data_IF_634120083465
#
_entry.id   IF_634120083465
#
_cell.length_a   1.000
_cell.length_b   1.000
_cell.length_c   1.000
_cell.angle_alpha   90.00
_cell.angle_beta   90.00
_cell.angle_gamma   90.00
#
_symmetry.space_group_name_H-M   'P 1'
#
loop_
_entity.id
_entity.type
_entity.pdbx_description
1 polymer ?
#
# COMPACT_ATOMS: atom_id res chain seq x y z
N UNK A 1 -19.57 -115.00 18.27
CA UNK A 1 -17.72 -114.92 17.87
C UNK A 1 -17.56 -113.89 16.55
N UNK A 2 -18.52 -113.98 15.43
CA UNK A 2 -18.09 -112.80 14.79
C UNK A 2 -18.23 -111.90 14.88
N UNK A 3 -19.76 -111.42 16.07
CA UNK A 3 -19.56 -109.97 15.90
C UNK A 3 -18.36 -109.66 17.21
N UNK A 4 -17.81 -109.99 18.16
CA UNK A 4 -16.71 -109.71 19.06
C UNK A 4 -15.49 -109.99 17.88
N UNK A 5 -15.16 -110.50 16.94
CA UNK A 5 -13.96 -110.49 16.41
C UNK A 5 -13.98 -109.20 15.27
N UNK A 6 -15.32 -108.93 14.69
CA UNK A 6 -15.49 -107.43 14.17
C UNK A 6 -15.35 -106.69 14.88
N UNK A 7 -15.71 -106.61 16.68
CA UNK A 7 -15.25 -105.15 17.31
C UNK A 7 -14.05 -105.37 17.77
N UNK A 8 -13.21 -106.17 17.79
CA UNK A 8 -12.12 -106.37 18.18
C UNK A 8 -11.12 -105.34 16.83
N UNK A 9 -11.36 -106.15 15.45
CA UNK A 9 -10.58 -105.98 14.78
C UNK A 9 -10.84 -104.05 14.39
N UNK A 10 -12.53 -103.67 14.62
CA UNK A 10 -12.81 -102.56 14.46
C UNK A 10 -12.27 -101.23 16.11
N UNK A 11 -11.72 -101.83 17.14
CA UNK A 11 -11.17 -101.10 17.75
C UNK A 11 -9.37 -101.39 17.72
N UNK A 12 -9.05 -102.15 17.09
CA UNK A 12 -7.39 -102.32 16.71
C UNK A 12 -7.07 -100.91 15.30
N UNK A 13 -8.10 -101.18 14.43
CA UNK A 13 -8.26 -100.33 13.07
C UNK A 13 -8.44 -98.67 13.83
N UNK A 14 -9.28 -98.58 14.75
CA UNK A 14 -9.83 -97.29 15.23
C UNK A 14 -8.13 -96.92 15.88
N UNK A 15 -7.38 -97.88 16.93
CA UNK A 15 -6.29 -97.20 17.66
C UNK A 15 -4.97 -97.59 16.62
N UNK A 16 -5.21 -98.18 15.44
CA UNK A 16 -3.75 -97.61 14.29
C UNK A 16 -4.39 -96.15 13.65
N UNK A 17 -5.25 -96.29 13.54
CA UNK A 17 -5.63 -94.85 13.32
C UNK A 17 -5.36 -93.53 13.44
N UNK A 18 -5.74 -93.88 14.91
CA UNK A 18 -5.18 -92.95 16.05
C UNK A 18 -3.63 -92.48 16.13
N UNK A 19 -2.69 -93.74 16.29
CA UNK A 19 -1.45 -94.00 16.12
C UNK A 19 -1.13 -93.15 14.73
N UNK A 20 -1.66 -93.12 13.66
CA UNK A 20 -0.80 -92.88 12.60
C UNK A 20 -1.61 -91.43 12.50
N UNK A 21 -2.57 -90.82 12.80
CA UNK A 21 -2.87 -89.19 13.30
C UNK A 21 -2.47 -88.64 14.43
N UNK A 22 -1.60 -88.99 15.34
CA UNK A 22 -0.56 -88.63 16.27
C UNK A 22 0.53 -88.70 15.48
N UNK A 23 1.10 -89.72 14.88
CA UNK A 23 2.46 -89.54 14.06
C UNK A 23 2.77 -88.58 13.43
N UNK A 24 1.41 -88.36 12.81
CA UNK A 24 1.59 -87.53 11.13
C UNK A 24 1.52 -86.04 11.98
N UNK A 25 0.52 -85.67 12.93
CA UNK A 25 0.91 -84.73 13.42
C UNK A 25 2.75 -84.28 13.44
N UNK A 26 3.08 -85.42 14.73
CA UNK A 26 4.25 -85.24 15.03
C UNK A 26 5.00 -85.01 14.14
N UNK A 27 4.97 -85.84 13.15
CA UNK A 27 5.87 -85.36 11.68
C UNK A 27 6.11 -84.00 11.42
N UNK A 28 4.69 -83.58 11.10
CA UNK A 28 4.51 -82.20 10.64
C UNK A 28 4.81 -81.16 11.59
N UNK A 29 4.94 -81.23 13.16
CA UNK A 29 5.40 -80.56 13.95
C UNK A 29 7.11 -80.24 13.76
N UNK A 30 7.60 -81.73 13.81
CA UNK A 30 9.35 -82.09 13.63
C UNK A 30 9.27 -81.38 12.05
N UNK A 31 9.11 -81.50 11.55
CA UNK A 31 9.23 -80.67 10.17
C UNK A 31 9.31 -79.44 10.81
N UNK A 32 8.15 -78.94 10.81
CA UNK A 32 7.89 -76.77 11.15
C UNK A 32 9.07 -76.79 11.91
N UNK A 33 9.38 -77.14 12.94
CA UNK A 33 10.74 -76.76 13.95
C UNK A 33 11.95 -76.66 12.84
N UNK A 34 11.90 -77.62 12.18
CA UNK A 34 13.22 -77.99 11.38
C UNK A 34 13.15 -77.12 10.62
N UNK A 35 12.53 -76.08 9.85
CA UNK A 35 11.92 -75.44 8.79
C UNK A 35 12.23 -74.24 9.55
N UNK A 36 12.10 -74.13 10.83
CA UNK A 36 12.37 -72.21 11.73
C UNK A 36 13.73 -73.41 12.34
N UNK A 37 14.30 -73.64 12.51
CA UNK A 37 16.01 -73.98 12.53
C UNK A 37 16.32 -73.69 11.22
N UNK A 38 16.57 -74.23 10.02
CA UNK A 38 16.80 -73.93 8.75
C UNK A 38 17.07 -72.08 8.45
N UNK A 39 15.59 -71.71 8.55
CA UNK A 39 15.33 -70.18 8.64
C UNK A 39 16.47 -69.46 9.68
N UNK A 40 16.90 -69.71 10.65
CA UNK A 40 17.57 -69.11 11.96
C UNK A 40 18.83 -69.20 11.71
N UNK A 41 19.13 -70.81 10.85
CA UNK A 41 20.65 -70.95 10.87
C UNK A 41 20.78 -69.93 9.57
N UNK A 42 20.33 -69.57 8.45
CA UNK A 42 20.62 -68.52 7.39
C UNK A 42 20.61 -67.49 7.56
N UNK A 43 19.72 -66.96 8.87
CA UNK A 43 19.82 -65.26 9.39
C UNK A 43 20.74 -65.21 9.90
N UNK A 44 21.10 -66.07 10.73
CA UNK A 44 22.57 -66.23 11.62
C UNK A 44 23.59 -66.42 10.78
N UNK A 45 24.09 -67.04 9.81
CA UNK A 45 24.83 -67.42 9.37
C UNK A 45 25.29 -65.81 8.48
N UNK A 46 24.19 -65.49 7.50
CA UNK A 46 23.98 -63.79 6.57
C UNK A 46 24.43 -63.08 7.78
N UNK A 47 23.56 -62.70 8.57
CA UNK A 47 24.23 -61.70 10.18
C UNK A 47 25.52 -61.76 10.30
N UNK A 48 25.85 -62.60 10.72
CA UNK A 48 27.29 -62.91 11.47
C UNK A 48 28.56 -62.48 10.13
N UNK A 49 27.92 -62.94 9.30
CA UNK A 49 29.11 -62.49 7.77
C UNK A 49 29.49 -61.27 7.68
N UNK A 50 28.01 -60.21 7.52
CA UNK A 50 27.95 -59.38 6.97
C UNK A 50 28.32 -58.35 8.75
N UNK A 51 27.83 -58.81 9.75
CA UNK A 51 28.20 -58.08 10.98
C UNK A 51 29.83 -58.05 10.75
N UNK A 52 30.60 -59.32 10.79
CA UNK A 52 31.90 -59.29 11.19
C UNK A 52 32.67 -58.73 10.36
N UNK A 53 32.57 -58.51 8.86
CA UNK A 53 33.00 -57.74 7.60
C UNK A 53 32.74 -56.09 8.52
N UNK A 54 31.47 -55.17 8.62
CA UNK A 54 30.98 -54.76 9.03
C UNK A 54 32.25 -53.64 10.50
N UNK A 55 32.32 -54.66 11.19
CA UNK A 55 33.15 -54.55 12.68
C UNK A 55 34.48 -54.06 12.25
N UNK A 56 35.41 -55.09 11.68
CA UNK A 56 36.55 -54.72 10.66
C UNK A 56 37.02 -53.43 10.41
N UNK A 57 35.98 -53.11 9.57
CA UNK A 57 36.11 -51.28 8.96
C UNK A 57 35.60 -50.69 9.78
N UNK A 58 34.49 -50.85 10.77
CA UNK A 58 34.30 -50.00 11.63
C UNK A 58 35.76 -49.59 12.82
N UNK A 59 35.91 -50.48 13.58
CA UNK A 59 37.00 -50.40 14.05
C UNK A 59 38.47 -49.47 13.33
N UNK A 60 38.49 -50.37 11.99
CA UNK A 60 39.45 -48.85 11.64
C UNK A 60 39.27 -47.73 11.66
N UNK A 61 38.04 -47.43 11.23
CA UNK A 61 37.29 -45.92 11.04
C UNK A 61 37.53 -45.32 12.00
N UNK A 62 37.68 -45.70 13.38
CA UNK A 62 38.38 -44.97 14.62
C UNK A 62 39.36 -44.34 14.56
N UNK A 63 40.04 -44.37 13.84
CA UNK A 63 41.27 -43.88 13.91
C UNK A 63 41.54 -42.67 12.47
N UNK A 64 40.18 -42.41 11.79
CA UNK A 64 39.67 -41.70 10.75
C UNK A 64 39.93 -40.58 11.24
N UNK A 65 39.41 -39.26 10.30
CA UNK A 65 38.94 -37.94 11.15
C UNK A 65 37.45 -37.74 11.28
N UNK A 66 37.09 -37.07 11.87
CA UNK A 66 35.67 -37.12 12.32
C UNK A 66 34.42 -36.75 11.42
N UNK A 67 34.84 -36.10 10.26
CA UNK A 67 33.77 -36.25 9.07
C UNK A 67 33.96 -37.40 8.81
N UNK A 68 35.18 -38.52 8.51
CA UNK A 68 34.78 -39.56 7.64
C UNK A 68 34.42 -40.80 8.88
N UNK A 69 34.31 -40.43 9.91
CA UNK A 69 33.62 -41.27 11.03
C UNK A 69 31.89 -41.02 11.22
N UNK A 70 31.53 -39.59 10.91
CA UNK A 70 30.41 -39.53 10.91
C UNK A 70 29.47 -40.04 9.60
N UNK A 71 30.20 -39.83 8.59
CA UNK A 71 29.83 -40.51 7.10
C UNK A 71 29.40 -41.79 7.57
N UNK A 72 30.51 -43.10 8.06
CA UNK A 72 30.53 -43.93 7.55
C UNK A 72 29.39 -44.36 9.01
N UNK A 73 29.17 -44.32 10.10
CA UNK A 73 28.49 -44.25 11.38
C UNK A 73 26.77 -44.04 11.28
N UNK A 74 26.67 -43.11 10.09
CA UNK A 74 25.74 -42.53 9.71
C UNK A 74 24.15 -43.56 9.64
N UNK A 75 24.95 -45.29 9.21
CA UNK A 75 23.78 -46.15 9.04
C UNK A 75 24.35 -46.90 10.39
N UNK A 76 24.65 -46.85 11.40
CA UNK A 76 24.78 -47.65 12.81
C UNK A 76 23.61 -47.86 13.26
N UNK A 77 22.67 -47.41 13.14
CA UNK A 77 20.35 -48.06 13.25
C UNK A 77 20.53 -49.22 12.41
N UNK A 78 21.01 -49.27 11.43
CA UNK A 78 21.17 -51.05 10.67
C UNK A 78 21.63 -51.39 11.12
N UNK A 79 22.70 -51.49 11.47
CA UNK A 79 23.72 -52.27 12.04
C UNK A 79 23.68 -52.56 13.82
N UNK A 80 22.56 -52.29 14.61
CA UNK A 80 22.28 -52.05 15.72
C UNK A 80 20.85 -53.26 15.38
N UNK A 81 20.53 -53.32 14.56
CA UNK A 81 19.64 -53.83 14.35
C UNK A 81 19.79 -55.20 13.71
N UNK A 82 20.57 -54.98 12.98
CA UNK A 82 22.06 -56.29 12.50
C UNK A 82 22.52 -57.56 13.68
N UNK A 83 22.64 -56.47 14.43
CA UNK A 83 23.07 -56.92 15.71
C UNK A 83 22.20 -57.85 16.64
N UNK A 84 21.17 -57.56 16.73
CA UNK A 84 20.19 -58.00 17.17
C UNK A 84 19.44 -59.01 16.79
N UNK A 85 19.48 -59.03 15.65
CA UNK A 85 18.50 -60.56 14.13
C UNK A 85 19.73 -61.08 14.84
N UNK A 86 20.83 -61.29 14.78
CA UNK A 86 22.05 -62.19 15.14
C UNK A 86 22.13 -62.17 16.60
N UNK A 87 22.15 -61.94 17.43
CA UNK A 87 21.62 -62.70 18.85
C UNK A 87 20.19 -63.37 19.06
N UNK A 88 19.08 -62.79 18.47
CA UNK A 88 18.14 -63.43 18.66
C UNK A 88 18.00 -64.89 17.69
N UNK A 89 18.61 -64.94 16.57
CA UNK A 89 18.80 -66.11 15.46
C UNK A 89 20.00 -67.07 16.73
N UNK A 90 20.58 -66.38 16.65
CA UNK A 90 21.89 -67.37 17.51
C UNK A 90 21.39 -68.37 19.03
N UNK A 91 20.37 -67.31 19.59
CA UNK A 91 19.88 -67.96 20.39
C UNK A 91 18.97 -69.17 20.75
N UNK A 92 17.61 -69.09 19.46
CA UNK A 92 17.13 -69.96 19.02
C UNK A 92 17.50 -71.24 18.47
N UNK A 93 19.17 -71.20 17.92
CA UNK A 93 19.72 -72.08 17.53
C UNK A 93 20.32 -72.76 19.05
N UNK A 94 20.91 -72.26 19.54
CA UNK A 94 21.74 -72.62 21.26
C UNK A 94 20.75 -73.10 22.01
N UNK A 95 19.41 -73.39 21.70
CA UNK A 95 18.45 -73.40 22.26
C UNK A 95 17.80 -74.97 21.58
N UNK A 96 17.89 -74.96 20.08
CA UNK A 96 17.29 -75.95 19.63
C UNK A 96 18.17 -77.40 19.24
N UNK A 97 19.14 -76.75 18.88
CA UNK A 97 20.67 -77.92 18.50
C UNK A 97 21.29 -78.21 19.35
N UNK A 98 21.97 -79.56 18.77
CA UNK A 98 22.81 -80.52 20.29
C UNK A 98 24.10 -79.67 20.88
N UNK A 99 24.41 -80.12 22.44
CA UNK A 99 24.79 -79.19 22.79
C UNK A 99 26.57 -78.91 22.49
N UNK A 100 26.88 -79.95 21.31
CA UNK A 100 28.02 -79.49 20.66
C UNK A 100 27.99 -78.40 19.94
N UNK A 101 27.17 -78.44 19.07
CA UNK A 101 26.95 -76.79 18.34
C UNK A 101 26.16 -75.91 18.78
N UNK A 102 25.74 -75.63 19.99
CA UNK A 102 25.31 -74.71 20.86
C UNK A 102 26.62 -74.25 21.63
N UNK A 103 27.26 -75.13 21.65
CA UNK A 103 28.36 -74.55 22.73
C UNK A 103 29.02 -73.77 21.46
N UNK A 104 29.87 -74.31 20.17
CA UNK A 104 30.26 -73.70 19.42
C UNK A 104 29.07 -72.13 19.17
N UNK A 105 28.25 -71.95 19.11
CA UNK A 105 27.02 -70.54 18.86
C UNK A 105 27.23 -69.85 20.46
N UNK A 106 27.20 -70.31 21.01
CA UNK A 106 27.73 -69.48 21.97
C UNK A 106 29.55 -68.82 22.27
N UNK A 107 30.33 -69.49 22.09
CA UNK A 107 31.92 -69.26 21.98
C UNK A 107 31.99 -67.93 21.10
N UNK A 108 31.22 -68.30 20.04
CA UNK A 108 30.81 -67.10 18.66
C UNK A 108 30.06 -66.02 19.15
N UNK A 109 29.15 -66.02 19.51
CA UNK A 109 28.26 -64.82 19.87
C UNK A 109 28.99 -64.16 20.95
N UNK A 110 29.50 -65.00 21.94
CA UNK A 110 30.32 -64.31 23.42
C UNK A 110 31.41 -63.46 22.57
N UNK A 111 32.43 -63.88 21.49
CA UNK A 111 33.17 -62.92 21.34
C UNK A 111 32.98 -61.85 19.90
N UNK A 112 31.84 -61.83 19.23
CA UNK A 112 30.90 -60.78 18.58
C UNK A 112 30.56 -59.72 19.47
N UNK A 113 29.78 -60.31 20.09
CA UNK A 113 29.46 -59.42 21.33
C UNK A 113 30.06 -58.60 22.08
N UNK A 114 31.36 -59.06 22.28
CA UNK A 114 32.66 -58.58 22.79
C UNK A 114 33.18 -57.26 22.12
N UNK A 115 33.37 -57.49 20.76
CA UNK A 115 33.88 -56.93 19.81
C UNK A 115 32.76 -55.28 19.98
N UNK A 116 31.38 -55.65 19.43
CA UNK A 116 30.57 -55.12 19.35
C UNK A 116 30.31 -53.98 20.28
N UNK A 117 29.95 -54.47 21.72
CA UNK A 117 29.75 -53.48 23.02
C UNK A 117 31.38 -52.58 22.96
N UNK A 118 32.79 -53.16 22.76
CA UNK A 118 33.83 -52.22 22.46
C UNK A 118 33.68 -51.17 21.89
N UNK A 119 33.16 -51.36 20.39
CA UNK A 119 32.92 -50.29 19.24
C UNK A 119 31.67 -49.56 19.91
N UNK A 120 30.51 -50.35 20.17
CA UNK A 120 29.27 -49.67 19.78
C UNK A 120 29.24 -48.31 21.37
N UNK A 121 30.26 -48.56 22.48
CA UNK A 121 30.68 -47.57 23.34
C UNK A 121 31.08 -46.11 23.08
N UNK A 122 32.02 -46.37 21.72
CA UNK A 122 32.64 -45.04 21.04
C UNK A 122 31.59 -44.33 20.05
N UNK A 123 30.73 -45.47 19.46
CA UNK A 123 30.22 -45.14 18.24
C UNK A 123 28.72 -44.48 18.46
N UNK A 124 28.11 -45.01 19.84
CA UNK A 124 26.28 -44.67 19.68
C UNK A 124 26.36 -43.40 19.97
N UNK A 125 26.82 -42.08 19.83
CA UNK A 125 26.35 -40.97 19.34
C UNK A 125 25.85 -40.64 18.26
N UNK A 126 27.04 -41.43 17.60
CA UNK A 126 26.34 -41.25 15.60
C UNK A 126 24.86 -41.41 15.25
N UNK A 127 24.67 -42.31 15.89
CA UNK A 127 23.21 -43.18 15.58
C UNK A 127 21.95 -42.04 15.95
N UNK A 128 22.34 -41.33 16.64
CA UNK A 128 21.18 -39.62 16.39
C UNK A 128 22.08 -38.86 15.49
N UNK A 129 23.27 -38.89 14.50
CA UNK A 129 23.65 -37.66 14.24
C UNK A 129 22.41 -36.84 12.96
N UNK A 130 22.40 -37.66 12.13
CA UNK A 130 21.13 -37.47 11.38
C UNK A 130 19.81 -36.87 12.14
N UNK A 131 19.37 -37.21 13.65
CA UNK A 131 18.43 -36.71 13.61
C UNK A 131 18.58 -35.04 14.54
N UNK A 132 20.09 -35.27 14.84
CA UNK A 132 20.63 -33.82 15.81
C UNK A 132 20.56 -33.05 14.37
N UNK A 133 21.33 -32.76 13.45
CA UNK A 133 21.36 -32.16 12.57
C UNK A 133 20.13 -31.76 11.68
N UNK A 134 19.16 -32.64 11.76
CA UNK A 134 17.87 -31.98 11.30
C UNK A 134 17.46 -31.18 12.41
N UNK A 135 17.26 -31.33 14.06
CA UNK A 135 16.96 -30.62 14.42
C UNK A 135 17.91 -29.06 15.01
N UNK A 136 19.65 -29.56 14.64
CA UNK A 136 19.58 -28.27 14.59
C UNK A 136 19.57 -27.45 13.26
N UNK A 137 19.38 -28.05 12.61
CA UNK A 137 19.08 -26.88 10.54
C UNK A 137 17.64 -26.47 11.49
N UNK A 138 16.62 -27.40 11.92
CA UNK A 138 15.20 -26.98 11.97
C UNK A 138 14.68 -25.57 12.98
N UNK A 139 16.46 -25.79 14.21
CA UNK A 139 16.21 -25.04 15.54
C UNK A 139 16.69 -23.26 14.72
N UNK A 140 17.96 -23.64 13.59
CA UNK A 140 18.66 -22.32 13.22
C UNK A 140 17.79 -21.92 12.23
N UNK A 141 16.69 -22.32 11.56
CA UNK A 141 16.43 -21.94 10.59
C UNK A 141 15.09 -21.16 10.81
N UNK A 142 14.32 -21.71 12.57
CA UNK A 142 13.48 -20.93 13.12
C UNK A 142 13.73 -19.80 13.79
N UNK A 143 15.14 -19.97 13.96
CA UNK A 143 16.08 -18.53 14.51
C UNK A 143 16.30 -17.15 13.57
N UNK A 144 16.27 -17.72 12.76
CA UNK A 144 16.50 -17.58 11.06
C UNK A 144 14.98 -15.77 10.94
N UNK A 145 14.41 -17.22 10.81
CA UNK A 145 12.83 -16.63 10.96
C UNK A 145 12.28 -15.68 11.62
N UNK A 146 12.60 -15.84 13.08
CA UNK A 146 12.30 -15.29 13.92
C UNK A 146 12.98 -13.85 13.92
N UNK A 147 13.91 -13.93 14.03
CA UNK A 147 15.09 -12.33 13.17
C UNK A 147 14.47 -11.86 12.31
N UNK A 148 14.74 -12.46 11.14
CA UNK A 148 13.94 -12.10 9.96
C UNK A 148 12.41 -11.06 10.53
N UNK A 149 12.10 -11.54 10.39
CA UNK A 149 10.55 -11.21 10.88
C UNK A 149 10.08 -9.90 12.01
N UNK A 150 11.42 -9.84 13.10
CA UNK A 150 11.55 -8.72 13.80
C UNK A 150 11.91 -7.71 13.58
N UNK A 151 13.28 -7.75 12.69
CA UNK A 151 14.09 -6.66 11.64
C UNK A 151 12.89 -6.20 11.08
N UNK A 152 12.45 -7.00 10.04
CA UNK A 152 11.50 -6.40 9.10
C UNK A 152 9.77 -5.51 9.85
N UNK A 153 9.94 -6.59 11.00
CA UNK A 153 8.70 -5.38 11.71
C UNK A 153 9.16 -4.07 12.18
N UNK A 154 10.52 -4.38 12.22
CA UNK A 154 11.21 -2.89 13.00
C UNK A 154 11.65 -1.69 12.06
N UNK A 155 11.92 -2.44 11.07
CA UNK A 155 11.85 -1.68 9.83
C UNK A 155 10.61 -1.00 9.38
N UNK A 156 9.54 -1.53 9.14
CA UNK A 156 8.16 -1.03 8.59
C UNK A 156 7.72 -0.11 9.81
N UNK A 157 8.03 -0.46 10.88
CA UNK A 157 7.28 0.53 12.23
C UNK A 157 8.37 1.86 12.11
N UNK A 158 9.46 2.12 11.64
CA UNK A 158 10.55 2.99 11.81
C UNK A 158 10.85 4.08 10.84
N UNK A 159 10.20 3.24 9.47
CA UNK A 159 10.42 3.92 8.05
C UNK A 159 9.83 5.33 7.75
N UNK A 160 10.23 6.24 7.44
CA UNK A 160 9.78 7.62 7.58
C UNK A 160 8.36 7.53 6.23
N UNK A 161 7.48 7.71 6.90
CA UNK A 161 5.86 8.39 6.33
C UNK A 161 5.91 9.29 6.55
N UNK A 162 5.75 10.14 4.48
CA UNK A 162 5.04 11.31 4.52
C UNK A 162 3.41 11.11 4.81
N UNK A 163 3.25 12.27 5.81
CA UNK A 163 1.66 12.26 6.52
C UNK A 163 0.55 12.48 5.16
N UNK A 164 -0.47 11.83 4.58
CA UNK A 164 -1.49 11.83 3.78
C UNK A 164 -2.45 10.64 3.63
N UNK A 165 -3.50 11.18 3.56
CA UNK A 165 -4.51 10.02 3.79
C UNK A 165 -4.07 8.43 3.32
N UNK A 166 -3.49 8.52 1.99
CA UNK A 166 -3.22 7.03 1.34
C UNK A 166 -2.13 6.73 2.54
N UNK A 167 -1.10 7.67 2.42
CA UNK A 167 0.15 6.60 2.83
C UNK A 167 0.10 6.79 4.39
N UNK A 168 -0.97 7.41 5.59
CA UNK A 168 -1.19 6.61 6.49
C UNK A 168 -1.94 5.33 6.26
N UNK A 169 -3.17 5.54 5.54
CA UNK A 169 -4.01 3.91 5.17
C UNK A 169 -2.96 2.52 5.01
N UNK A 170 -2.07 2.86 4.15
CA UNK A 170 -1.03 2.15 3.99
C UNK A 170 -0.15 1.75 4.57
N UNK A 171 0.64 2.45 5.50
CA UNK A 171 1.44 2.21 6.45
C UNK A 171 0.53 1.49 7.75
N UNK A 172 -0.45 1.88 7.77
CA UNK A 172 -1.60 1.00 8.86
C UNK A 172 -1.87 -0.43 8.92
N UNK A 173 -2.35 -0.52 6.99
CA UNK A 173 -2.44 -1.95 6.95
C UNK A 173 -0.79 -2.52 6.66
N UNK A 174 0.65 -2.14 6.92
CA UNK A 174 1.73 -2.52 6.99
C UNK A 174 1.68 -2.98 8.17
N UNK A 175 1.42 -2.64 9.41
CA UNK A 175 1.45 -2.67 10.93
C UNK A 175 0.32 -3.62 11.66
N UNK A 176 -0.49 -3.85 10.58
CA UNK A 176 -1.64 -4.87 11.13
C UNK A 176 -1.32 -5.95 10.54
N UNK A 177 -0.60 -5.94 9.12
CA UNK A 177 0.22 -7.34 8.80
C UNK A 177 1.02 -8.31 9.77
N UNK A 178 1.76 -6.85 10.11
CA UNK A 178 2.72 -7.53 11.03
C UNK A 178 2.31 -8.05 12.58
N UNK A 179 1.07 -7.25 13.03
CA UNK A 179 0.01 -7.89 14.62
C UNK A 179 -0.80 -9.22 13.69
N UNK A 180 -0.94 -9.79 12.44
CA UNK A 180 -1.55 -10.41 12.09
C UNK A 180 -0.67 -12.12 11.99
N UNK A 181 0.91 -11.68 11.52
CA UNK A 181 1.92 -12.42 11.63
C UNK A 181 2.16 -13.21 13.09
N UNK A 182 2.49 -12.08 14.18
CA UNK A 182 2.73 -12.28 15.43
C UNK A 182 2.43 -13.80 15.88
N UNK A 183 0.95 -14.46 16.28
CA UNK A 183 0.72 -15.73 16.50
C UNK A 183 1.59 -16.82 15.20
N UNK A 184 1.94 -17.00 14.32
CA UNK A 184 2.57 -17.99 13.43
C UNK A 184 4.14 -17.94 13.73
N UNK A 185 4.54 -16.45 14.11
CA UNK A 185 6.13 -16.48 14.72
C UNK A 185 6.04 -16.93 15.93
N UNK A 186 4.87 -16.82 16.86
CA UNK A 186 5.33 -17.43 18.46
C UNK A 186 4.78 -18.92 18.08
N UNK A 187 4.53 -19.41 17.50
CA UNK A 187 4.57 -21.07 17.59
C UNK A 187 5.87 -21.55 16.52
N UNK A 188 6.37 -20.80 15.39
CA UNK A 188 7.71 -21.08 15.48
C UNK A 188 8.79 -20.59 16.90
N UNK A 189 8.66 -19.65 17.29
CA UNK A 189 9.91 -19.51 18.16
C UNK A 189 9.11 -20.40 19.45
N UNK A 190 8.03 -21.51 19.92
CA UNK A 190 7.83 -22.53 20.55
C UNK A 190 8.35 -23.91 20.31
N UNK A 191 8.22 -24.19 18.86
CA UNK A 191 9.00 -25.09 18.16
C UNK A 191 10.67 -25.35 18.09
N UNK A 192 11.20 -23.52 17.99
CA UNK A 192 12.63 -23.38 18.00
C UNK A 192 13.22 -23.97 19.16
N UNK A 193 11.97 -23.52 20.54
CA UNK A 193 12.70 -23.86 22.23
C UNK A 193 12.45 -25.51 22.02
N UNK A 194 11.51 -25.85 21.59
CA UNK A 194 11.32 -27.68 21.12
C UNK A 194 12.60 -28.29 21.25
N UNK A 195 13.10 -27.82 20.20
CA UNK A 195 14.53 -28.28 19.09
C UNK A 195 15.51 -27.80 19.62
N UNK A 196 15.53 -26.72 20.44
CA UNK A 196 16.87 -26.20 21.76
C UNK A 196 16.41 -27.27 22.49
N UNK A 197 16.05 -27.41 23.48
CA UNK A 197 15.58 -28.43 24.55
C UNK A 197 15.80 -29.59 23.83
N UNK A 198 15.52 -30.67 22.88
CA UNK A 198 15.89 -31.65 22.74
C UNK A 198 17.57 -31.82 22.27
N UNK A 199 18.37 -30.51 21.74
CA UNK A 199 19.55 -30.68 21.18
C UNK A 199 20.70 -30.18 22.61
N UNK A 200 19.63 -29.86 23.58
CA UNK A 200 21.06 -30.38 24.74
C UNK A 200 21.42 -30.81 25.51
N UNK A 201 21.13 -32.54 25.04
CA UNK A 201 21.68 -33.95 25.21
C UNK A 201 22.87 -34.00 24.53
N UNK A 202 23.10 -33.38 22.77
CA UNK A 202 23.86 -33.91 21.81
C UNK A 202 24.67 -32.60 22.08
N UNK A 203 24.91 -31.70 23.09
CA UNK A 203 25.54 -30.05 22.73
C UNK A 203 26.73 -30.07 23.99
N UNK A 204 27.60 -28.99 23.84
CA UNK A 204 28.68 -29.02 24.69
C UNK A 204 28.11 -27.78 25.21
N UNK A 205 28.43 -27.65 26.99
CA UNK A 205 27.74 -26.45 27.79
C UNK A 205 27.84 -25.03 27.36
N UNK A 206 29.33 -25.03 26.75
CA UNK A 206 29.37 -23.64 25.81
C UNK A 206 28.18 -23.07 24.54
N UNK A 207 27.89 -24.43 23.62
CA UNK A 207 26.83 -24.19 23.18
C UNK A 207 25.16 -23.96 23.32
N UNK A 208 25.10 -24.77 24.14
CA UNK A 208 24.06 -24.67 25.20
C UNK A 208 23.96 -23.19 26.03
N UNK A 209 24.43 -22.64 26.47
CA UNK A 209 24.69 -21.04 26.91
C UNK A 209 24.53 -20.12 25.61
N UNK A 210 25.23 -20.47 24.73
CA UNK A 210 24.94 -19.93 23.44
C UNK A 210 23.30 -19.64 23.06
N UNK A 211 22.66 -20.76 22.67
CA UNK A 211 22.13 -21.05 22.28
C UNK A 211 20.73 -20.75 23.15
N UNK A 212 20.89 -20.37 24.51
CA UNK A 212 19.84 -20.21 25.48
C UNK A 212 20.20 -18.62 25.55
N UNK A 213 20.79 -17.98 25.35
CA UNK A 213 21.16 -16.66 25.25
C UNK A 213 20.47 -15.70 23.86
N UNK A 214 20.61 -16.45 23.04
CA UNK A 214 20.22 -16.33 21.76
C UNK A 214 18.97 -16.51 21.77
N UNK A 215 18.10 -17.21 22.02
CA UNK A 215 16.67 -17.51 22.40
C UNK A 215 15.80 -16.33 23.64
N UNK A 216 16.92 -16.20 24.83
CA UNK A 216 16.33 -14.81 25.40
C UNK A 216 16.47 -13.84 24.69
N UNK A 217 17.35 -13.14 24.26
CA UNK A 217 17.59 -12.35 23.10
C UNK A 217 16.14 -12.29 22.29
N UNK A 218 15.91 -13.30 21.52
CA UNK A 218 14.73 -13.22 20.29
C UNK A 218 13.39 -12.89 21.20
N UNK A 219 13.41 -13.79 22.26
CA UNK A 219 12.20 -13.54 22.97
C UNK A 219 11.75 -12.14 23.51
N UNK A 220 12.89 -11.38 24.49
CA UNK A 220 13.04 -10.17 24.34
C UNK A 220 11.99 -8.69 23.17
N UNK A 221 13.01 -8.88 22.48
CA UNK A 221 12.99 -8.21 21.07
C UNK A 221 11.26 -8.92 20.82
N UNK A 222 11.08 -9.92 20.18
CA UNK A 222 9.89 -10.36 19.87
C UNK A 222 8.62 -10.10 20.38
N UNK A 223 8.99 -9.69 22.20
CA UNK A 223 8.20 -9.28 22.89
C UNK A 223 7.30 -7.73 22.45
N UNK A 224 8.41 -6.91 22.13
CA UNK A 224 8.57 -5.68 22.34
C UNK A 224 7.25 -5.67 20.90
N UNK A 225 7.88 -6.63 19.83
CA UNK A 225 7.20 -6.06 18.52
C UNK A 225 5.56 -5.77 18.66
N UNK A 226 4.35 -6.33 19.50
CA UNK A 226 3.22 -6.09 19.56
C UNK A 226 3.10 -5.15 20.46
N UNK A 227 3.75 -4.59 21.72
CA UNK A 227 3.63 -3.64 22.74
C UNK A 227 3.99 -2.12 21.80
N UNK A 228 4.63 -2.40 20.76
CA UNK A 228 5.09 -1.02 19.92
C UNK A 228 3.92 -1.27 18.43
N UNK A 229 3.69 -2.03 18.28
CA UNK A 229 2.82 -1.77 17.12
C UNK A 229 1.42 -1.35 17.26
N UNK A 230 0.71 -2.26 18.51
CA UNK A 230 -0.57 -1.71 19.36
C UNK A 230 -0.94 0.18 19.68
N UNK A 231 0.14 0.49 19.89
CA UNK A 231 0.01 1.89 19.95
C UNK A 231 -0.28 2.83 18.38
N UNK A 232 0.76 2.25 17.55
CA UNK A 232 1.12 3.17 16.17
C UNK A 232 -0.25 2.61 15.53
N UNK A 233 -0.88 1.96 15.71
CA UNK A 233 -1.67 1.37 14.69
C UNK A 233 -3.19 2.45 15.70
N UNK A 234 -3.30 2.39 16.60
CA UNK A 234 -4.49 3.18 17.74
C UNK A 234 -4.04 4.94 17.38
N UNK A 235 -3.07 5.32 17.50
CA UNK A 235 -2.76 6.92 17.23
C UNK A 235 -2.68 7.12 15.66
N UNK A 236 -2.32 6.29 14.77
CA UNK A 236 -2.52 5.79 12.97
C UNK A 236 -3.87 6.50 12.82
N UNK A 237 -4.13 5.32 13.61
CA UNK A 237 -5.85 5.49 12.81
C UNK A 237 -6.69 6.55 13.30
N UNK A 238 -6.61 6.90 14.47
CA UNK A 238 -7.09 8.93 15.02
C UNK A 238 -6.79 9.81 13.90
N UNK A 239 -5.66 9.04 13.06
CA UNK A 239 -5.56 11.02 11.83
C UNK A 239 -6.01 10.40 10.39
N UNK A 240 -6.49 9.43 10.63
CA UNK A 240 -7.32 8.71 9.00
C UNK A 240 -8.60 10.07 8.86
N UNK A 241 -9.17 10.03 10.08
CA UNK A 241 -10.60 10.65 9.85
C UNK A 241 -10.09 12.55 9.70
N UNK A 242 -9.29 13.05 10.49
CA UNK A 242 -8.74 14.27 9.87
C UNK A 242 -8.29 14.62 8.45
N UNK A 243 -7.46 13.52 8.33
CA UNK A 243 -6.56 13.52 6.74
C UNK A 243 -7.87 13.41 5.69
N UNK A 244 -8.96 12.16 6.08
CA UNK A 244 -9.92 12.38 5.37
C UNK A 244 -10.83 13.25 4.69
N UNK A 245 -10.92 14.26 5.55
CA UNK A 245 -11.81 15.53 5.70
C UNK A 245 -11.01 16.73 4.99
N UNK A 246 -9.59 16.52 5.25
CA UNK A 246 -8.81 17.56 4.54
C UNK A 246 -8.86 17.04 2.96
N UNK A 247 -8.73 16.24 2.30
CA UNK A 247 -8.76 15.66 1.33
C UNK A 247 -10.63 16.24 0.58
N UNK A 248 -11.69 15.97 1.42
CA UNK A 248 -12.50 16.27 0.84
C UNK A 248 -12.49 18.13 0.75
N UNK A 249 -12.16 18.63 1.66
CA UNK A 249 -12.37 19.82 1.40
C UNK A 249 -11.19 20.72 0.74
N UNK A 250 -9.93 19.92 0.11
CA UNK A 250 -8.71 20.17 -0.71
C UNK A 250 -9.69 20.32 -2.06
N UNK A 251 -10.16 19.22 -2.22
CA UNK A 251 -10.91 18.82 -3.35
C UNK A 251 -12.02 19.81 -3.98
N UNK A 252 -13.10 20.36 -2.47
CA UNK A 252 -14.02 21.29 -2.59
C UNK A 252 -13.17 22.72 -3.18
N UNK A 253 -11.93 22.88 -2.55
CA UNK A 253 -11.66 24.29 -2.76
C UNK A 253 -10.96 25.01 -4.12
N UNK A 254 -10.30 23.55 -4.25
CA UNK A 254 -9.94 23.62 -6.28
C UNK A 254 -10.91 23.69 -7.05
N UNK A 255 -12.49 22.83 -7.04
CA UNK A 255 -13.50 23.30 -7.70
C UNK A 255 -14.07 24.11 -7.46
N UNK A 256 -13.90 25.38 -6.32
CA UNK A 256 -14.59 26.72 -6.19
C UNK A 256 -13.47 27.46 -7.05
N UNK A 257 -12.27 27.28 -6.42
CA UNK A 257 -11.43 27.89 -7.50
C UNK A 257 -11.59 27.97 -8.85
N UNK A 258 -11.56 27.11 -9.66
CA UNK A 258 -11.90 27.13 -11.12
C UNK A 258 -12.70 27.11 -11.51
N UNK A 259 -14.02 27.38 -10.73
CA UNK A 259 -15.31 28.06 -11.04
C UNK A 259 -15.25 29.90 -10.65
N UNK A 260 -14.43 30.13 -9.79
CA UNK A 260 -14.22 31.63 -9.92
C UNK A 260 -12.82 32.13 -11.11
N UNK A 261 -12.48 31.31 -11.00
CA UNK A 261 -11.11 31.51 -12.33
C UNK A 261 -11.67 31.55 -13.85
N UNK A 262 -12.94 30.61 -13.96
CA UNK A 262 -13.67 30.98 -15.33
C UNK A 262 -14.55 32.21 -15.31
N UNK A 263 -15.25 32.71 -14.19
CA UNK A 263 -15.85 34.29 -14.44
C UNK A 263 -14.21 35.04 -14.50
N UNK A 264 -14.03 35.21 -13.96
CA UNK A 264 -12.71 36.22 -14.04
C UNK A 264 -11.66 36.10 -15.01
N UNK A 265 -11.37 35.01 -16.05
CA UNK A 265 -11.21 34.99 -17.22
C UNK A 265 -12.03 35.42 -18.39
N UNK A 266 -12.93 35.52 -18.19
CA UNK A 266 -14.32 35.99 -19.19
C UNK A 266 -13.93 37.51 -19.69
N UNK A 267 -14.01 37.69 -20.76
CA UNK A 267 -13.88 39.24 -21.22
C UNK A 267 -14.55 39.93 -21.90
N UNK A 268 -15.84 39.19 -21.71
CA UNK A 268 -16.77 39.63 -22.53
C UNK A 268 -17.88 41.15 -22.10
N UNK A 269 -18.47 41.51 -22.97
CA UNK A 269 -19.29 42.69 -23.12
C UNK A 269 -20.67 42.44 -22.07
N UNK A 270 -20.56 42.61 -21.24
CA UNK A 270 -22.11 42.02 -20.53
C UNK A 270 -23.41 43.24 -20.22
N UNK A 271 -24.16 42.17 -20.45
CA UNK A 271 -25.62 43.45 -19.55
C UNK A 271 -25.06 43.93 -18.33
N UNK A 272 -25.88 44.51 -17.59
CA UNK A 272 -26.04 44.96 -15.76
C UNK A 272 -26.24 43.99 -15.65
N UNK A 273 -27.27 42.96 -15.80
CA UNK A 273 -27.88 41.91 -15.12
C UNK A 273 -26.57 41.05 -14.62
N UNK A 274 -25.96 40.37 -15.89
CA UNK A 274 -25.25 39.16 -15.81
C UNK A 274 -23.62 39.68 -14.57
N UNK A 275 -23.43 41.47 -14.64
CA UNK A 275 -22.34 41.35 -13.55
C UNK A 275 -22.56 41.45 -12.24
N UNK A 276 -24.06 41.95 -11.67
CA UNK A 276 -24.30 41.65 -10.59
C UNK A 276 -24.51 40.26 -9.92
N UNK A 277 -24.84 39.77 -10.82
CA UNK A 277 -25.08 38.12 -10.47
C UNK A 277 -23.76 36.77 -10.48
N UNK A 278 -22.48 37.58 -11.34
CA UNK A 278 -21.41 36.97 -11.29
C UNK A 278 -20.40 37.39 -10.13
N UNK A 279 -20.98 38.63 -10.16
CA UNK A 279 -19.99 39.13 -8.57
C UNK A 279 -20.71 38.78 -7.14
N UNK A 280 -21.68 38.01 -7.36
CA UNK A 280 -22.68 37.08 -6.03
C UNK A 280 -21.86 36.08 -6.04
N UNK A 281 -21.86 34.88 -7.52
CA UNK A 281 -21.56 33.86 -7.40
C UNK A 281 -19.73 33.94 -7.08
N UNK A 282 -18.72 35.55 -7.33
CA UNK A 282 -17.52 34.95 -6.92
C UNK A 282 -17.53 35.20 -5.50
N UNK A 283 -18.42 35.74 -5.06
CA UNK A 283 -18.38 36.05 -3.51
C UNK A 283 -18.88 34.90 -2.67
N UNK A 284 -19.58 33.82 -3.52
CA UNK A 284 -19.83 33.14 -3.15
C UNK A 284 -19.09 31.90 -2.94
N UNK A 285 -17.81 31.58 -4.17
CA UNK A 285 -16.81 31.04 -4.29
C UNK A 285 -15.26 31.57 -3.43
N UNK A 286 -15.75 32.51 -3.27
CA UNK A 286 -14.54 32.82 -2.17
C UNK A 286 -15.07 32.69 -0.74
N UNK A 287 -16.07 32.61 -0.68
CA UNK A 287 -16.66 31.98 1.17
C UNK A 287 -16.47 30.77 0.94
N UNK A 288 -16.80 29.99 0.15
CA UNK A 288 -16.60 28.58 0.04
C UNK A 288 -15.21 27.95 0.11
N UNK A 289 -14.32 28.72 -0.32
CA UNK A 289 -12.96 28.22 -0.56
C UNK A 289 -12.19 28.44 1.14
N UNK A 290 -13.00 29.86 1.67
CA UNK A 290 -12.27 30.68 3.35
C UNK A 290 -13.18 29.48 3.89
N UNK A 291 -13.92 28.71 3.79
CA UNK A 291 -14.15 27.63 4.63
C UNK A 291 -13.84 26.28 4.24
N UNK A 292 -13.65 26.53 3.64
CA UNK A 292 -12.43 25.31 3.32
C UNK A 292 -11.13 25.24 3.72
N UNK A 293 -10.67 26.04 3.41
CA UNK A 293 -9.45 26.35 3.86
C UNK A 293 -9.63 26.43 5.81
N UNK A 294 -10.75 27.21 6.27
CA UNK A 294 -10.52 27.07 8.11
C UNK A 294 -10.82 25.19 8.10
N UNK A 295 -11.64 24.40 8.10
CA UNK A 295 -11.72 23.33 7.88
C UNK A 295 -10.24 22.58 7.80
N UNK A 296 -9.39 22.97 6.67
CA UNK A 296 -7.99 22.50 6.86
C UNK A 296 -7.01 22.27 7.84
N UNK A 297 -7.42 23.95 8.06
CA UNK A 297 -6.62 24.01 8.86
C UNK A 297 -7.04 23.50 10.65
N UNK A 298 -7.67 23.63 10.60
CA UNK A 298 -8.68 23.07 12.02
C UNK A 298 -7.84 21.79 11.96
N UNK A 299 -8.44 20.77 10.80
CA UNK A 299 -7.92 18.89 11.07
C UNK A 299 -6.54 18.92 11.37
N UNK A 300 -5.98 19.66 10.52
CA UNK A 300 -4.13 19.75 10.55
C UNK A 300 -3.46 20.08 12.12
N UNK A 301 -4.20 21.04 12.81
CA UNK A 301 -4.04 21.52 13.83
C UNK A 301 -4.15 20.12 15.05
N UNK A 302 -5.62 19.28 14.67
CA UNK A 302 -5.59 17.95 15.16
C UNK A 302 -4.32 16.82 14.62
N UNK A 303 -4.13 16.70 13.59
CA UNK A 303 -2.98 16.01 13.69
C UNK A 303 -1.57 16.37 13.88
N UNK A 304 -1.21 17.61 13.97
CA UNK A 304 0.07 17.97 14.79
C UNK A 304 -0.14 17.81 16.09
N UNK A 305 -1.15 18.11 17.21
CA UNK A 305 -1.50 17.90 18.25
C UNK A 305 -1.24 16.32 18.42
N UNK A 306 -2.00 15.86 17.75
CA UNK A 306 -1.76 14.12 18.06
C UNK A 306 -0.11 13.46 17.62
N UNK A 307 1.00 14.17 16.72
CA UNK A 307 2.05 13.96 16.57
C UNK A 307 2.57 14.21 17.74
N UNK A 308 2.88 15.50 18.35
CA UNK A 308 3.07 15.94 19.26
C UNK A 308 2.88 15.30 20.57
N UNK A 309 1.45 14.60 20.81
CA UNK A 309 1.32 14.46 22.22
C UNK A 309 1.96 12.39 22.08
N UNK A 310 2.12 11.89 20.69
CA UNK A 310 2.82 10.41 20.52
C UNK A 310 4.26 10.64 20.22
N UNK A 311 4.91 9.76 21.00
CA UNK A 311 6.82 9.84 20.95
C UNK A 311 6.35 8.52 20.04
N UNK A 312 5.77 8.24 19.84
CA UNK A 312 6.08 7.20 19.26
C UNK A 312 5.85 7.08 17.58
N UNK A 313 5.35 8.17 17.23
CA UNK A 313 5.19 8.60 15.47
C UNK A 313 6.06 9.97 14.84
N UNK A 314 7.60 9.47 15.49
CA UNK A 314 8.49 10.61 15.34
C UNK A 314 8.87 10.08 13.95
N UNK A 315 8.47 8.86 13.16
CA UNK A 315 8.96 8.59 11.62
C UNK A 315 7.85 9.11 10.62
N UNK A 316 6.83 9.88 11.21
CA UNK A 316 5.65 10.47 10.35
C UNK A 316 6.42 11.90 10.01
N UNK A 317 6.11 12.06 9.05
CA UNK A 317 6.97 13.85 8.20
C UNK A 317 5.66 14.88 7.73
N UNK A 318 5.07 15.48 8.25
CA UNK A 318 4.47 16.45 7.89
C UNK A 318 4.89 17.61 6.06
N UNK A 319 5.83 17.69 6.04
CA UNK A 319 6.82 18.36 5.63
C UNK A 319 5.88 18.59 3.91
N UNK A 320 5.11 17.93 3.32
CA UNK A 320 4.26 18.00 2.49
C UNK A 320 3.39 18.21 2.59
N UNK A 321 2.64 17.76 3.22
CA UNK A 321 1.05 18.75 3.93
C UNK A 321 1.39 20.04 4.18
N UNK A 322 2.36 20.57 5.02
CA UNK A 322 2.59 21.59 5.37
C UNK A 322 2.62 22.69 4.07
N UNK A 323 3.41 22.26 3.15
CA UNK A 323 3.46 22.90 1.84
C UNK A 323 2.59 22.89 1.26
N UNK A 324 1.49 21.92 1.00
CA UNK A 324 0.13 21.88 0.23
C UNK A 324 -0.67 22.76 0.57
N UNK A 325 -1.17 22.91 2.20
CA UNK A 325 -1.54 24.01 2.94
C UNK A 325 -1.05 25.43 2.83
N UNK A 326 0.11 25.51 2.66
CA UNK A 326 0.65 26.86 2.34
C UNK A 326 0.18 27.65 1.22
N UNK A 327 0.30 26.24 -0.24
CA UNK A 327 -0.20 26.81 -1.41
C UNK A 327 -1.55 26.66 -1.48
N UNK A 328 -2.39 26.20 -0.95
CA UNK A 328 -3.70 26.30 -0.89
C UNK A 328 -4.17 27.50 0.05
N UNK A 329 -3.32 28.04 0.66
CA UNK A 329 -3.58 29.73 1.49
C UNK A 329 -3.42 30.87 0.43
N UNK A 330 -1.90 30.21 -0.43
CA UNK A 330 -1.43 30.98 -1.39
C UNK A 330 -2.33 31.52 -2.67
N UNK A 331 -2.98 30.52 -3.28
CA UNK A 331 -4.46 30.17 -4.11
C UNK A 331 -5.18 31.65 -3.66
N UNK A 332 -6.10 30.92 -2.56
CA UNK A 332 -6.93 31.61 -2.14
C UNK A 332 -6.87 32.84 -1.79
N UNK A 333 -5.58 33.88 -1.56
CA UNK A 333 -4.88 35.05 -1.77
C UNK A 333 -4.73 35.65 -3.14
N UNK A 334 -4.41 34.68 -3.85
CA UNK A 334 -4.29 35.39 -5.64
C UNK A 334 -6.08 35.55 -6.30
N UNK A 335 -6.66 33.99 -5.67
CA UNK A 335 -7.92 34.17 -6.12
C UNK A 335 -9.13 35.56 -5.78
N UNK A 336 -8.63 35.82 -4.42
CA UNK A 336 -9.06 37.03 -3.92
C UNK A 336 -8.97 38.85 -4.61
N UNK A 337 -7.31 38.71 -5.10
CA UNK A 337 -6.61 39.75 -6.14
C UNK A 337 -7.43 39.75 -7.60
N UNK A 338 -7.12 38.48 -7.84
CA UNK A 338 -7.72 38.55 -9.34
C UNK A 338 -9.23 38.95 -9.26
N UNK A 339 -10.02 38.47 -8.33
CA UNK A 339 -11.58 38.52 -7.95
C UNK A 339 -12.01 40.12 -7.95
N UNK A 340 -11.06 41.26 -6.89
CA UNK A 340 -10.80 42.14 -6.89
C UNK A 340 -10.38 43.49 -8.11
N UNK A 341 -9.14 42.62 -9.10
CA UNK A 341 -9.03 42.74 -10.40
C UNK A 341 -10.23 43.21 -11.03
N UNK A 342 -10.24 42.22 -11.47
CA UNK A 342 -11.55 41.46 -12.58
C UNK A 342 -12.72 42.44 -12.14
N UNK A 343 -13.26 42.87 -10.73
CA UNK A 343 -14.20 44.19 -10.71
C UNK A 343 -13.73 45.24 -10.81
N UNK A 344 -12.79 45.92 -10.69
CA UNK A 344 -12.78 47.15 -10.62
C UNK A 344 -12.40 47.41 -12.15
N UNK A 345 -11.86 46.68 -13.29
CA UNK A 345 -12.22 46.40 -14.86
C UNK A 345 -13.45 46.70 -15.26
N UNK A 346 -14.07 45.52 -14.70
CA UNK A 346 -15.71 45.52 -15.43
C UNK A 346 -16.08 46.62 -14.91
N UNK A 347 -16.21 47.52 -13.96
CA UNK A 347 -16.85 48.82 -13.58
C UNK A 347 -16.20 50.03 -14.10
N UNK A 348 -15.05 49.89 -14.61
CA UNK A 348 -14.26 51.02 -15.58
C UNK A 348 -14.71 51.22 -17.19
N UNK A 349 -15.29 49.30 -17.78
CA UNK A 349 -15.33 49.49 -19.02
C UNK A 349 -16.91 50.22 -18.58
N UNK A 350 -17.72 49.28 -17.21
CA UNK A 350 -18.96 49.91 -17.64
C UNK A 350 -19.34 51.74 -17.57
N UNK A 351 -18.57 52.24 -16.69
CA UNK A 351 -18.39 53.65 -16.61
C UNK A 351 -17.82 54.39 -17.96
N UNK A 352 -17.02 53.87 -19.21
CA UNK A 352 -16.74 54.25 -20.00
C UNK A 352 -17.82 54.05 -20.94
N UNK A 353 -18.22 52.93 -21.18
CA UNK A 353 -19.76 52.80 -21.63
C UNK A 353 -20.57 53.53 -22.10
N UNK A 354 -20.83 53.83 -20.43
CA UNK A 354 -21.85 55.13 -20.07
C UNK A 354 -21.82 56.50 -20.17
N UNK A 355 -20.34 56.85 -20.24
CA UNK A 355 -19.99 58.00 -20.58
C UNK A 355 -19.87 58.23 -22.22
N UNK A 356 -19.84 56.96 -22.92
CA UNK A 356 -20.03 57.15 -24.70
C UNK A 356 -21.39 57.14 -24.74
N UNK A 357 -22.31 56.62 -24.01
CA UNK A 357 -23.83 56.46 -24.56
C UNK A 357 -24.48 58.08 -24.16
N UNK A 358 -23.94 58.74 -22.80
CA UNK A 358 -24.50 59.43 -22.37
C UNK A 358 -24.19 60.91 -23.26
N UNK A 359 -22.70 60.83 -23.68
CA UNK A 359 -22.48 61.76 -25.10
C UNK A 359 -22.68 61.79 -26.35
N UNK A 360 -23.08 60.50 -26.51
CA UNK A 360 -23.93 59.99 -28.07
C UNK A 360 -25.41 60.65 -28.01
N UNK A 361 -25.68 60.22 -26.60
CA UNK A 361 -27.52 60.76 -26.69
C UNK A 361 -27.33 62.40 -26.66
N UNK A 362 -26.45 63.38 -26.63
CA UNK A 362 -26.60 64.23 -26.08
C UNK A 362 -25.99 64.97 -27.14
N UNK A 363 -25.15 64.35 -28.29
CA UNK A 363 -25.04 65.19 -29.69
C UNK A 363 -26.22 64.83 -30.68
N UNK A 364 -26.85 63.64 -30.44
CA UNK A 364 -27.82 63.33 -31.57
C UNK A 364 -29.00 64.11 -30.86
N UNK A 365 -28.75 64.29 -29.56
CA UNK A 365 -30.52 65.38 -29.28
C UNK A 365 -29.72 66.80 -29.92
N UNK A 366 -29.13 67.18 -29.83
CA UNK A 366 -28.31 68.52 -29.98
C UNK A 366 -28.42 69.21 -31.59
N UNK A 367 -27.88 67.35 -32.35
CA UNK A 367 -28.43 67.29 -33.60
C UNK A 367 -29.49 67.11 -34.16
N UNK A 368 -30.60 66.70 -33.70
CA UNK A 368 -31.78 66.52 -33.89
C UNK A 368 -32.81 67.98 -33.35
N UNK A 369 -32.81 68.52 -32.68
CA UNK A 369 -32.85 70.22 -32.68
C UNK A 369 -32.18 71.17 -33.23
N UNK A 370 -30.94 70.80 -34.20
CA UNK A 370 -30.47 72.28 -34.93
C UNK A 370 -31.32 71.44 -36.56
N UNK A 371 -31.42 69.98 -36.84
CA UNK A 371 -32.19 69.58 -37.64
C UNK A 371 -33.50 70.29 -37.65
N UNK A 372 -34.37 70.36 -36.88
CA UNK A 372 -35.65 70.73 -36.57
C UNK A 372 -35.60 72.13 -36.63
N UNK A 373 -34.99 73.28 -36.01
CA UNK A 373 -34.57 74.53 -36.49
C UNK A 373 -34.51 74.67 -38.05
N UNK A 374 -33.28 73.84 -38.88
CA UNK A 374 -33.68 73.99 -40.21
C UNK A 374 -34.37 73.76 -41.04
N UNK A 375 -34.98 73.18 -40.25
CA UNK A 375 -37.01 72.83 -41.31
C UNK A 375 -37.98 73.47 -40.55
N UNK A 376 -37.96 74.23 -39.85
CA UNK A 376 -39.05 75.01 -39.22
C UNK A 376 -39.24 75.86 -40.03
N UNK A 377 -40.70 76.00 -40.53
CA UNK A 377 -41.00 77.64 -41.07
C UNK A 377 -42.16 78.27 -40.49
N UNK A 378 -42.04 79.87 -40.70
CA UNK A 378 -42.71 80.66 -39.85
C UNK A 378 -42.19 81.94 -40.27
N UNK A 379 -42.26 83.18 -39.14
CA UNK A 379 -41.63 84.73 -40.01
C UNK A 379 -39.89 84.31 -40.06
N UNK A 380 -39.88 84.90 -41.10
CA UNK A 380 -38.05 85.34 -41.10
C UNK A 380 -37.69 85.84 -39.84
N UNK A 381 -37.41 86.98 -39.58
CA UNK A 381 -37.33 87.66 -38.27
C UNK A 381 -37.30 87.23 -37.28
N UNK A 382 -38.60 86.12 -37.04
CA UNK A 382 -38.57 85.63 -35.23
C UNK A 382 -37.42 83.87 -35.52
N UNK A 383 -37.55 83.58 -36.55
CA UNK A 383 -36.92 82.07 -36.95
C UNK A 383 -35.02 82.72 -36.58
N UNK A 384 -34.95 83.58 -37.53
CA UNK A 384 -33.46 84.64 -37.98
C UNK A 384 -33.09 84.65 -36.38
N UNK A 385 -33.66 85.30 -35.34
CA UNK A 385 -33.84 85.24 -33.84
C UNK A 385 -32.94 84.19 -33.45
N UNK A 386 -34.27 83.24 -33.75
CA UNK A 386 -34.22 81.95 -32.62
C UNK A 386 -33.13 80.92 -32.73
N UNK A 387 -33.02 80.94 -34.30
CA UNK A 387 -31.98 80.33 -35.35
C UNK A 387 -29.92 81.04 -34.89
N UNK A 388 -30.15 82.16 -34.48
CA UNK A 388 -28.87 82.82 -33.98
C UNK A 388 -28.42 82.35 -32.50
N UNK A 389 -29.57 83.00 -31.70
CA UNK A 389 -29.52 82.22 -30.15
C UNK A 389 -29.17 80.93 -30.03
N UNK A 390 -29.91 79.64 -30.71
CA UNK A 390 -29.28 78.65 -30.70
C UNK A 390 -28.39 78.63 -30.88
N UNK A 391 -28.07 78.25 -32.40
CA UNK A 391 -26.66 77.92 -33.25
C UNK A 391 -25.10 78.94 -32.48
N UNK A 392 -25.95 80.27 -32.04
CA UNK A 392 -24.20 81.15 -31.25
C UNK A 392 -24.27 80.69 -30.05
N UNK A 393 -25.03 79.36 -29.46
CA UNK A 393 -24.88 78.89 -27.81
C UNK A 393 -24.28 77.61 -28.44
N UNK A 394 -24.31 77.21 -29.95
CA UNK A 394 -23.41 75.73 -29.99
C UNK A 394 -22.03 75.89 -29.59
N UNK A 395 -22.55 74.46 -28.41
CA UNK A 395 -20.87 74.37 -27.83
C UNK A 395 -19.99 73.16 -28.65
N UNK A 396 -18.89 73.63 -28.87
CA UNK A 396 -18.31 72.38 -29.37
C UNK A 396 -17.40 71.50 -28.56
N UNK A 397 -17.59 71.85 -27.55
CA UNK A 397 -17.45 71.09 -26.05
C UNK A 397 -18.77 69.28 -26.43
N UNK A 398 -19.73 69.47 -26.84
CA UNK A 398 -20.29 68.44 -27.01
C UNK A 398 -20.01 67.51 -28.04
N UNK A 399 -19.19 67.92 -28.72
CA UNK A 399 -18.81 67.31 -30.34
C UNK A 399 -17.36 66.52 -29.61
N UNK A 400 -16.49 67.71 -29.07
CA UNK A 400 -15.32 67.11 -28.22
C UNK A 400 -15.12 66.22 -26.91
N UNK A 401 -16.42 65.94 -26.38
CA UNK A 401 -16.62 64.91 -25.63
C UNK A 401 -17.05 63.72 -26.13
N UNK A 402 -17.90 63.40 -27.02
CA UNK A 402 -18.33 62.24 -27.91
C UNK A 402 -17.14 61.84 -28.30
N UNK A 403 -16.38 62.70 -29.30
CA UNK A 403 -15.27 61.84 -29.43
C UNK A 403 -14.26 61.18 -28.62
N UNK A 404 -13.67 61.95 -27.39
CA UNK A 404 -12.76 61.67 -26.20
C UNK A 404 -13.30 60.46 -25.86
N UNK A 405 -15.09 60.89 -25.53
CA UNK A 405 -15.14 59.25 -25.23
C UNK A 405 -15.30 58.22 -25.97
N UNK A 406 -15.33 58.06 -27.42
CA UNK A 406 -14.92 56.89 -28.21
C UNK A 406 -13.55 56.76 -28.39
N UNK A 407 -12.47 57.51 -28.03
CA UNK A 407 -11.14 57.43 -28.15
C UNK A 407 -10.63 56.65 -26.58
N UNK A 408 -11.29 56.96 -25.80
CA UNK A 408 -11.05 56.09 -24.72
C UNK A 408 -11.68 54.91 -24.56
N UNK A 409 -12.98 54.80 -25.69
CA UNK A 409 -13.91 53.36 -25.37
C UNK A 409 -12.88 52.63 -26.47
N UNK A 410 -12.67 52.75 -27.86
CA UNK A 410 -12.05 51.96 -28.90
C UNK A 410 -10.47 51.35 -28.24
N UNK A 411 -9.87 52.11 -27.06
CA UNK A 411 -9.31 50.88 -26.72
C UNK A 411 -9.12 49.74 -25.69
N UNK A 412 -10.80 49.79 -25.54
CA UNK A 412 -11.10 48.39 -24.45
C UNK A 412 -12.16 47.57 -25.22
N UNK A 413 -12.39 48.06 -26.68
CA UNK A 413 -13.28 47.21 -27.18
C UNK A 413 -12.83 46.24 -28.19
N UNK A 414 -13.19 45.36 -28.99
CA UNK A 414 -13.53 44.15 -29.55
C UNK A 414 -12.86 44.31 -30.78
N UNK A 415 -12.72 44.08 -32.04
CA UNK A 415 -12.47 44.39 -33.34
C UNK A 415 -13.72 44.86 -34.23
N UNK A 416 -14.39 44.02 -33.58
CA UNK A 416 -16.07 43.72 -34.31
C UNK A 416 -16.84 45.46 -33.28
N UNK A 417 -16.34 45.30 -32.33
CA UNK A 417 -17.48 46.52 -31.63
C UNK A 417 -16.84 47.51 -31.91
N UNK A 418 -15.27 47.83 -32.58
CA UNK A 418 -14.57 49.30 -32.69
C UNK A 418 -14.99 49.35 -34.09
N UNK A 419 -15.21 48.37 -35.28
CA UNK A 419 -16.15 48.67 -36.18
C UNK A 419 -17.28 49.30 -36.59
N UNK A 420 -18.20 48.95 -35.49
CA UNK A 420 -19.46 49.40 -35.22
C UNK A 420 -19.72 51.27 -34.69
N UNK A 421 -18.78 51.15 -33.53
CA UNK A 421 -18.52 52.56 -33.09
C UNK A 421 -17.82 53.04 -34.01
N UNK A 422 -16.67 53.29 -34.95
CA UNK A 422 -16.12 54.03 -36.32
C UNK A 422 -17.35 54.22 -36.95
N UNK A 423 -18.20 53.24 -37.41
CA UNK A 423 -19.36 53.70 -38.16
C UNK A 423 -20.33 54.51 -37.50
N UNK A 424 -20.49 54.84 -36.11
CA UNK A 424 -21.51 55.64 -35.40
C UNK A 424 -20.93 56.89 -35.31
N UNK A 425 -19.19 57.12 -35.01
CA UNK A 425 -18.49 58.17 -35.39
C UNK A 425 -18.66 58.64 -36.10
N UNK A 426 -18.10 58.29 -37.57
CA UNK A 426 -18.45 58.51 -39.00
C UNK A 426 -19.57 59.32 -39.13
N UNK A 427 -20.56 59.03 -39.01
CA UNK A 427 -22.24 59.30 -39.21
C UNK A 427 -22.32 60.12 -38.22
N UNK A 428 -22.64 60.75 -37.10
CA UNK A 428 -22.53 61.71 -36.48
C UNK A 428 -21.23 62.76 -36.46
N UNK A 429 -20.58 62.68 -36.81
CA UNK A 429 -19.13 63.31 -36.87
C UNK A 429 -19.80 63.88 -38.44
N UNK A 430 -20.20 63.52 -39.57
CA UNK A 430 -20.86 64.04 -40.79
C UNK A 430 -21.72 64.83 -40.50
N UNK A 431 -22.86 64.45 -39.92
CA UNK A 431 -23.80 65.41 -40.19
C UNK A 431 -23.80 66.81 -38.80
N UNK A 432 -22.55 66.31 -38.29
CA UNK A 432 -22.38 67.87 -37.22
C UNK A 432 -21.71 68.58 -38.43
N UNK A 433 -20.84 68.25 -39.38
CA UNK A 433 -19.94 68.78 -40.34
C UNK A 433 -20.99 69.73 -41.62
N UNK A 434 -21.74 68.55 -42.03
CA UNK A 434 -23.11 68.98 -42.70
C UNK A 434 -23.89 70.62 -42.34
N UNK A 435 -24.13 70.41 -40.72
CA UNK A 435 -24.70 71.54 -40.21
C UNK A 435 -23.73 72.81 -39.85
N UNK A 436 -22.95 72.50 -39.65
CA UNK A 436 -21.24 73.75 -39.41
C UNK A 436 -21.72 74.90 -40.82
N UNK A 437 -21.94 73.61 -41.96
CA UNK A 437 -21.74 74.49 -43.28
C UNK A 437 -22.82 74.88 -43.46
N UNK A 438 -23.95 74.54 -43.29
CA UNK A 438 -25.18 75.17 -43.45
C UNK A 438 -26.03 76.06 -42.73
N UNK A 439 -25.26 76.19 -41.36
CA UNK A 439 -25.50 77.50 -40.65
C UNK A 439 -23.85 78.10 -41.10
N UNK A 440 -22.82 78.53 -41.55
CA UNK A 440 -21.71 79.47 -42.37
C UNK A 440 -22.79 80.28 -43.45
N UNK A 441 -23.30 79.19 -44.48
CA UNK A 441 -23.62 79.78 -45.64
C UNK A 441 -25.29 80.54 -44.92
N UNK A 442 -25.86 79.93 -44.13
CA UNK A 442 -26.82 81.04 -43.80
C UNK A 442 -26.47 81.96 -43.39
N UNK A 443 -25.74 82.40 -42.48
CA UNK A 443 -24.88 83.43 -41.68
C UNK A 443 -24.20 84.53 -42.91
N UNK A 444 -23.70 83.78 -44.09
CA UNK A 444 -23.57 84.41 -44.94
C UNK A 444 -24.03 85.32 -45.90
N UNK A 445 -25.55 84.28 -46.18
CA UNK A 445 -26.64 84.76 -47.06
C UNK A 445 -27.02 86.21 -46.14
N UNK A 446 -27.23 85.64 -44.60
CA UNK A 446 -27.50 86.82 -43.72
C UNK A 446 -26.61 88.26 -44.03
N UNK A 447 -25.71 88.39 -44.03
CA UNK A 447 -24.67 88.94 -43.74
C UNK A 447 -24.31 89.84 -45.45
N UNK A 448 -25.23 89.35 -46.53
CA UNK A 448 -25.28 89.93 -48.02
C UNK A 448 -26.58 90.21 -48.21
N UNK A 449 -27.67 90.51 -47.37
CA UNK A 449 -28.94 90.69 -47.60
C UNK A 449 -29.80 90.18 -48.43
N UNK A 450 -29.16 88.69 -48.49
CA UNK A 450 -30.37 88.08 -49.30
C UNK A 450 -31.66 87.48 -48.06
N UNK A 451 -32.31 88.36 -47.88
CA UNK A 451 -33.57 87.60 -47.44
C UNK A 451 -34.38 86.34 -47.59
N UNK A 452 -34.51 85.44 -47.04
CA UNK A 452 -35.37 84.64 -47.40
C UNK A 452 -36.98 84.45 -47.37
#
# INVERSE_FOLDING_TARGET
>A
AYIKEVEGVNKFLSDATAQWKNLSVEVRSVRSMLEEVICNWEKYSSTVASLQAWLEDAEKMLNQSESDKREFFRNLPHWIQQHMDMNDAGNFLIETCDETVSRELKQQLLLLNGRWRELFVKVKHYARADEVDKLRKDYDDGIEALKAFIDSANERMNTPVQVSFLNIRTYLQDVEDIKHKVPSMEAAYKTATRNAQQLTKDLTEEEIARMLATMATIKDEFSKVPERALPLLRDSQAMLPPLEEMEKHITGFYQSLEKASRITSSRDSEAPGDFKQKCQELVTYQQSCKKCLSVIDKNHQIILKSLDTSQKLKHLDTSLLERRITELQASSQGMVKETTEWKRHVEANSSLMKRFEESRVELEKVLKIARSSMTERGNPEDLLKKHTEFFGQLDQRVLNAFLKACDELSDILPEQEQQNLQETVRKLHKQWKVRERLQSYRLNCRRNGYLF
#
